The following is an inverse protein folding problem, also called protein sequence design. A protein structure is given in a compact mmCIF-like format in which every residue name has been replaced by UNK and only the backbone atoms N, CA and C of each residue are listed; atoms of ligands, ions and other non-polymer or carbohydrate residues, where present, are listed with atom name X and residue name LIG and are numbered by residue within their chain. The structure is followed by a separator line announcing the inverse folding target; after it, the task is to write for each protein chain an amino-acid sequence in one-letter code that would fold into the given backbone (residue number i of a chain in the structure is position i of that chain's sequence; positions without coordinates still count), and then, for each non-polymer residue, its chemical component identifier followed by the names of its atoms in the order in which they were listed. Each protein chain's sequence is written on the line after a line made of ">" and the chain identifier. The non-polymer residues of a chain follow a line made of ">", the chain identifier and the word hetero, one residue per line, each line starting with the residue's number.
data_IF_768400279624
#
_entry.id   IF_768400279624
#
_cell.length_a   1.000
_cell.length_b   1.000
_cell.length_c   1.000
_cell.angle_alpha   90.00
_cell.angle_beta   90.00
_cell.angle_gamma   90.00
#
_symmetry.space_group_name_H-M   'P 1'
#
loop_
_entity.id
_entity.type
_entity.pdbx_description
1 polymer ?
#
# COMPACT_ATOMS: atom_id res chain seq x y z
N UNK A 1 11.04 -66.75 28.35
CA UNK A 1 10.16 -67.47 28.89
C UNK A 1 8.92 -65.89 29.59
N UNK A 2 8.27 -66.34 29.12
CA UNK A 2 6.76 -66.95 29.73
C UNK A 2 6.83 -66.03 31.24
N UNK A 3 5.35 -65.80 31.85
CA UNK A 3 4.33 -66.47 31.15
C UNK A 3 3.51 -65.15 31.99
N UNK A 4 2.42 -64.62 31.47
CA UNK A 4 0.81 -65.13 31.47
C UNK A 4 0.62 -65.15 33.36
N UNK A 5 -0.73 -64.01 33.42
CA UNK A 5 -2.63 -65.32 33.63
C UNK A 5 -3.25 -64.15 34.42
N UNK A 6 -3.99 -63.36 33.73
CA UNK A 6 -5.86 -64.42 34.35
C UNK A 6 -6.19 -63.89 35.27
N UNK A 7 -6.98 -63.13 35.79
CA UNK A 7 -8.54 -63.25 35.72
C UNK A 7 -9.40 -62.59 36.48
N UNK A 8 -10.43 -61.70 36.10
CA UNK A 8 -11.43 -61.89 35.73
C UNK A 8 -12.86 -61.75 36.84
N UNK A 9 -13.61 -60.79 37.00
CA UNK A 9 -14.94 -61.38 37.78
C UNK A 9 -15.27 -59.82 38.15
N UNK A 10 -16.33 -59.57 37.31
CA UNK A 10 -18.02 -59.21 37.36
C UNK A 10 -18.79 -58.48 38.74
N UNK A 11 -19.87 -57.98 37.91
CA UNK A 11 -21.02 -57.35 37.99
C UNK A 11 -21.18 -57.13 39.53
N UNK A 12 -21.77 -55.93 39.89
CA UNK A 12 -23.40 -55.39 39.51
C UNK A 12 -23.86 -54.31 39.58
N UNK A 13 -25.06 -54.02 39.16
CA UNK A 13 -26.14 -53.06 39.04
C UNK A 13 -26.20 -52.22 39.99
N UNK A 14 -27.07 -50.57 40.20
CA UNK A 14 -27.96 -49.93 40.37
C UNK A 14 -27.99 -48.82 39.53
N UNK A 15 -28.97 -48.30 38.95
CA UNK A 15 -29.71 -47.18 38.67
C UNK A 15 -29.71 -46.37 39.59
N UNK A 16 -30.02 -45.14 39.18
CA UNK A 16 -30.85 -44.21 39.39
C UNK A 16 -30.76 -42.73 38.69
N UNK A 17 -31.43 -42.06 37.36
CA UNK A 17 -32.08 -41.04 37.52
C UNK A 17 -31.65 -39.36 37.28
N UNK A 18 -31.66 -39.29 36.14
CA UNK A 18 -31.67 -37.86 35.67
C UNK A 18 -31.88 -36.77 36.87
N UNK A 19 -32.16 -35.13 36.61
CA UNK A 19 -32.25 -34.52 35.48
C UNK A 19 -30.87 -33.34 35.25
N UNK A 20 -30.93 -33.52 33.75
CA UNK A 20 -30.29 -32.24 33.06
C UNK A 20 -31.22 -30.92 33.54
N UNK A 21 -30.35 -29.78 33.82
CA UNK A 21 -30.49 -28.51 33.57
C UNK A 21 -29.67 -27.85 32.71
N UNK A 22 -30.05 -27.25 31.47
CA UNK A 22 -29.77 -26.25 30.72
C UNK A 22 -28.44 -25.73 30.90
N UNK A 23 -27.53 -25.28 30.58
CA UNK A 23 -26.30 -24.26 30.36
C UNK A 23 -25.27 -24.40 29.07
N UNK A 24 -26.21 -24.31 28.08
CA UNK A 24 -25.77 -24.45 26.58
C UNK A 24 -26.53 -22.95 26.39
N UNK A 25 -26.35 -21.76 26.64
CA UNK A 25 -27.33 -21.15 25.30
C UNK A 25 -26.02 -19.70 25.17
N UNK A 26 -25.49 -19.41 25.86
CA UNK A 26 -24.47 -17.55 26.31
C UNK A 26 -23.12 -17.76 25.29
N UNK A 27 -22.66 -19.33 25.40
CA UNK A 27 -21.17 -19.06 24.76
C UNK A 27 -20.74 -19.27 23.43
N UNK A 28 -22.24 -20.00 22.30
CA UNK A 28 -22.27 -19.43 21.05
C UNK A 28 -22.88 -18.66 20.43
N UNK A 29 -23.35 -17.34 20.96
CA UNK A 29 -23.93 -16.51 20.36
C UNK A 29 -22.78 -15.58 20.73
N UNK A 30 -22.06 -15.83 21.93
CA UNK A 30 -20.52 -14.76 21.44
C UNK A 30 -19.56 -14.89 20.84
N UNK A 31 -19.38 -15.97 20.55
CA UNK A 31 -18.62 -16.49 19.47
C UNK A 31 -19.08 -16.23 17.95
N UNK A 32 -20.16 -16.48 17.92
CA UNK A 32 -20.94 -16.43 16.51
C UNK A 32 -21.20 -14.41 16.14
N UNK A 33 -21.32 -14.11 16.96
CA UNK A 33 -20.79 -12.32 17.17
C UNK A 33 -19.84 -11.79 17.00
N UNK A 34 -18.36 -12.31 17.56
CA UNK A 34 -17.78 -11.83 17.67
C UNK A 34 -16.45 -12.39 15.95
N UNK A 35 -17.01 -14.04 15.32
CA UNK A 35 -16.47 -14.57 14.28
C UNK A 35 -17.46 -13.52 12.96
N UNK A 36 -18.81 -13.23 13.46
CA UNK A 36 -19.37 -12.31 12.11
C UNK A 36 -18.87 -11.03 12.09
N UNK A 37 -18.30 -9.98 13.69
CA UNK A 37 -17.80 -9.00 13.41
C UNK A 37 -16.33 -8.96 12.99
N UNK A 38 -15.64 -10.02 13.25
CA UNK A 38 -13.92 -9.97 12.56
C UNK A 38 -14.38 -10.37 10.88
N UNK A 39 -15.53 -11.44 10.28
CA UNK A 39 -15.25 -11.54 9.04
C UNK A 39 -16.38 -10.26 8.36
N UNK A 40 -16.63 -9.65 8.61
CA UNK A 40 -17.57 -8.35 8.11
C UNK A 40 -16.71 -7.23 7.87
N UNK A 41 -15.21 -7.44 9.16
CA UNK A 41 -14.15 -6.09 9.18
C UNK A 41 -13.58 -6.84 8.14
N UNK A 42 -12.86 -8.37 8.00
CA UNK A 42 -11.83 -8.60 7.26
C UNK A 42 -12.33 -8.57 5.82
N UNK A 43 -13.75 -8.50 5.61
CA UNK A 43 -14.39 -8.76 3.70
C UNK A 43 -14.78 -7.33 3.88
N UNK A 44 -15.17 -6.30 4.62
CA UNK A 44 -14.63 -4.99 4.05
C UNK A 44 -13.41 -4.39 4.02
N UNK A 45 -12.41 -5.21 4.70
CA UNK A 45 -11.33 -4.32 4.58
C UNK A 45 -10.62 -4.79 3.27
N UNK A 46 -10.59 -6.20 2.69
CA UNK A 46 -10.17 -6.92 1.55
C UNK A 46 -11.06 -5.78 0.10
N UNK A 47 -12.45 -5.65 0.80
CA UNK A 47 -13.27 -5.15 -0.85
C UNK A 47 -12.74 -3.53 -0.79
N UNK A 48 -12.10 -2.86 0.29
CA UNK A 48 -11.78 -1.93 0.20
C UNK A 48 -10.42 -1.60 -0.37
N UNK A 49 -9.23 -2.94 -0.31
CA UNK A 49 -7.81 -3.21 -1.38
C UNK A 49 -8.51 -3.76 -2.53
N UNK A 50 -7.77 -3.45 -3.33
CA UNK A 50 -7.32 -3.80 -4.51
C UNK A 50 -8.19 -3.17 -6.21
N UNK A 51 -8.23 -1.52 -5.48
CA UNK A 51 -8.83 -0.97 -6.30
C UNK A 51 -8.08 0.37 -6.83
N UNK A 52 -8.66 0.70 -7.96
CA UNK A 52 -7.68 1.97 -8.52
C UNK A 52 -8.71 3.59 -8.25
N UNK A 53 -7.91 4.36 -8.05
CA UNK A 53 -8.31 5.46 -7.80
C UNK A 53 -7.79 6.65 -8.72
N UNK A 54 -8.74 7.84 -8.91
CA UNK A 54 -7.76 8.97 -9.95
C UNK A 54 -8.20 10.58 -8.62
N UNK A 55 -7.13 11.03 -8.47
CA UNK A 55 -7.32 12.46 -7.83
C UNK A 55 -7.79 13.50 -9.32
N UNK A 56 -8.65 13.89 -9.01
CA UNK A 56 -9.49 14.58 -9.98
C UNK A 56 -9.34 16.62 -9.38
N UNK A 57 -9.61 17.15 -10.30
CA UNK A 57 -9.05 18.53 -10.48
C UNK A 57 -8.47 19.07 -11.30
N UNK A 58 -7.87 20.79 -11.40
CA UNK A 58 -6.88 21.04 -11.63
C UNK A 58 -5.93 21.46 -10.64
N UNK A 59 -4.41 21.26 -10.65
CA UNK A 59 -3.54 21.59 -9.85
C UNK A 59 -3.54 22.86 -9.48
N UNK A 60 -3.58 23.45 -8.59
CA UNK A 60 -2.96 24.65 -7.79
C UNK A 60 -2.61 24.77 -6.88
N UNK A 61 -1.50 26.14 -6.21
CA UNK A 61 -0.94 26.16 -4.70
C UNK A 61 -2.12 26.65 -4.06
N UNK A 62 -2.10 25.55 -2.62
CA UNK A 62 -3.45 25.53 -1.81
C UNK A 62 -3.03 25.43 -0.44
N UNK A 63 -3.59 25.61 0.55
CA UNK A 63 -3.18 25.62 1.67
C UNK A 63 -3.43 23.78 2.22
N UNK A 64 -2.56 23.12 2.38
CA UNK A 64 -2.53 21.52 3.53
C UNK A 64 -2.93 21.38 4.08
N UNK A 65 -4.28 20.64 3.94
CA UNK A 65 -5.06 20.57 5.23
C UNK A 65 -5.28 18.90 5.70
N UNK A 66 -4.70 17.87 4.99
CA UNK A 66 -4.64 16.43 5.28
C UNK A 66 -3.54 16.21 6.14
N UNK A 67 -3.04 17.15 6.67
CA UNK A 67 -2.18 15.88 7.66
C UNK A 67 -2.50 15.20 8.80
N UNK A 68 -3.77 15.05 9.11
CA UNK A 68 -4.55 14.24 10.14
C UNK A 68 -4.79 12.74 9.35
N UNK A 69 -4.86 13.11 7.80
CA UNK A 69 -5.25 11.88 7.06
C UNK A 69 -3.83 10.53 7.06
N UNK A 70 -2.50 11.62 7.49
CA UNK A 70 -1.27 10.74 7.76
C UNK A 70 -0.78 10.16 8.71
N UNK A 71 -1.05 10.71 9.67
CA UNK A 71 -0.42 10.39 10.98
C UNK A 71 0.05 9.40 11.12
N UNK A 72 -0.31 8.22 10.61
CA UNK A 72 0.72 7.02 11.17
C UNK A 72 0.59 6.38 9.55
N UNK A 73 1.03 7.02 8.49
CA UNK A 73 1.30 6.83 7.10
C UNK A 73 3.14 6.93 7.33
N UNK A 74 3.69 5.70 5.98
CA UNK A 74 4.89 6.11 5.94
C UNK A 74 4.74 6.46 4.23
N UNK A 75 5.43 7.19 3.80
CA UNK A 75 5.99 7.09 2.15
C UNK A 75 6.94 7.07 2.04
N UNK A 76 7.15 6.01 0.93
CA UNK A 76 8.49 5.38 0.64
C UNK A 76 8.71 5.59 -1.20
N UNK A 77 9.82 6.00 -1.43
CA UNK A 77 10.20 6.54 -2.97
C UNK A 77 11.33 7.36 -3.33
N UNK A 78 11.41 7.79 -4.14
CA UNK A 78 12.24 8.53 -5.10
C UNK A 78 12.28 10.28 -4.07
N UNK A 79 12.51 10.73 -5.32
CA UNK A 79 13.03 12.58 -5.12
C UNK A 79 11.60 13.29 -4.81
N UNK A 80 10.36 12.55 -5.72
CA UNK A 80 9.29 12.94 -5.75
C UNK A 80 8.51 12.97 -3.96
N UNK A 81 8.72 11.91 -3.42
CA UNK A 81 8.54 11.70 -2.26
C UNK A 81 9.23 12.52 -1.33
N UNK A 82 10.73 12.31 -1.58
CA UNK A 82 11.63 13.49 -0.93
C UNK A 82 10.80 14.61 -0.45
N UNK A 83 10.19 15.37 -1.64
CA UNK A 83 10.14 16.45 -1.60
C UNK A 83 8.56 16.41 -0.56
N UNK A 84 7.98 15.44 0.09
CA UNK A 84 7.28 15.59 1.01
C UNK A 84 7.57 16.42 2.31
N UNK A 85 8.82 15.86 2.60
CA UNK A 85 9.47 16.17 4.08
C UNK A 85 10.28 17.37 4.30
N UNK A 86 10.70 17.63 2.61
CA UNK A 86 11.95 18.35 2.52
C UNK A 86 11.28 19.66 2.37
N UNK A 87 9.71 20.02 1.92
CA UNK A 87 9.12 21.13 1.67
C UNK A 87 8.07 21.16 3.24
N UNK A 88 8.55 20.37 4.30
CA UNK A 88 8.14 20.53 5.31
C UNK A 88 6.20 19.96 5.84
N UNK A 89 6.15 19.57 4.53
CA UNK A 89 4.67 18.69 4.55
C UNK A 89 4.17 17.46 5.66
N UNK A 90 5.06 16.52 5.56
CA UNK A 90 5.00 15.37 6.60
C UNK A 90 6.68 15.74 7.77
N UNK A 91 6.58 14.89 8.47
CA UNK A 91 7.74 14.71 9.57
C UNK A 91 9.37 13.74 8.61
N UNK A 92 9.94 13.54 8.70
CA UNK A 92 11.07 13.15 8.01
C UNK A 92 11.17 11.65 8.68
N UNK A 93 10.63 11.43 9.37
CA UNK A 93 10.35 10.18 9.98
C UNK A 93 9.19 9.24 9.22
N UNK A 94 8.26 9.93 8.32
CA UNK A 94 7.37 9.43 7.78
C UNK A 94 7.42 9.00 6.41
N UNK A 95 9.24 9.60 5.95
CA UNK A 95 9.29 9.81 4.48
C UNK A 95 10.60 8.64 4.41
N UNK A 96 10.60 7.40 3.68
CA UNK A 96 11.76 6.72 3.66
C UNK A 96 11.90 7.51 2.36
N UNK A 97 12.88 8.11 1.94
CA UNK A 97 13.17 8.26 0.05
C UNK A 97 14.48 8.92 0.21
N UNK A 98 15.08 8.48 -1.17
CA UNK A 98 15.97 8.41 -1.52
C UNK A 98 15.96 9.38 -2.81
N UNK A 99 17.02 10.56 -3.23
CA UNK A 99 16.91 10.73 -4.91
C UNK A 99 17.27 9.97 -6.03
N UNK A 100 18.10 8.64 -5.32
CA UNK A 100 18.38 7.52 -6.34
C UNK A 100 17.69 6.62 -5.76
N UNK A 101 16.57 6.38 -5.32
CA UNK A 101 15.90 5.19 -4.90
C UNK A 101 15.66 4.46 -6.27
N UNK A 102 15.18 3.13 -6.40
CA UNK A 102 15.21 2.54 -7.73
C UNK A 102 14.14 0.89 -6.45
N UNK A 103 13.41 0.41 -7.73
CA UNK A 103 12.68 -0.36 -6.93
C UNK A 103 13.11 -1.46 -6.63
N UNK A 104 14.13 -2.15 -6.97
CA UNK A 104 15.25 -3.24 -6.64
C UNK A 104 15.86 -2.70 -5.20
N UNK A 105 15.40 -1.54 -4.56
CA UNK A 105 16.30 -0.96 -3.01
C UNK A 105 15.03 -0.98 -1.83
N UNK A 106 14.07 -1.02 -2.38
CA UNK A 106 12.93 -0.75 -1.46
C UNK A 106 12.81 -2.12 -0.26
N UNK A 107 13.15 -3.12 -0.72
CA UNK A 107 12.73 -4.54 0.01
C UNK A 107 14.49 -4.02 1.30
N UNK A 108 15.23 -3.23 1.21
CA UNK A 108 16.22 -3.20 1.78
C UNK A 108 15.75 -1.93 2.96
N UNK A 109 14.43 -1.46 3.04
CA UNK A 109 13.61 -0.86 4.40
C UNK A 109 12.39 -1.07 4.62
N UNK A 110 12.51 -2.57 4.62
CA UNK A 110 11.07 -2.75 4.52
C UNK A 110 11.45 -2.64 6.76
N UNK A 111 12.46 -3.29 7.16
CA UNK A 111 12.57 -3.08 8.92
C UNK A 111 12.16 -1.67 9.61
N UNK A 112 12.48 -0.35 8.43
CA UNK A 112 12.28 0.84 8.63
C UNK A 112 10.75 1.19 8.64
N UNK A 113 10.68 0.51 7.83
CA UNK A 113 8.66 0.63 8.00
C UNK A 113 8.04 -0.11 9.25
N UNK A 114 8.51 -1.40 8.95
CA UNK A 114 8.00 -2.39 10.54
C UNK A 114 8.15 -1.29 11.81
N UNK A 115 9.36 -1.02 11.83
CA UNK A 115 9.62 -0.48 13.22
C UNK A 115 8.69 1.10 13.39
N UNK A 116 8.14 1.58 12.60
CA UNK A 116 6.95 2.66 12.74
C UNK A 116 5.91 2.18 12.88
N UNK A 117 5.51 0.89 13.07
CA UNK A 117 3.92 0.37 12.68
C UNK A 117 2.92 0.79 12.51
N UNK A 118 2.71 1.24 11.35
CA UNK A 118 1.76 2.06 10.38
C UNK A 118 0.66 1.49 9.55
N UNK A 119 0.12 2.30 10.16
CA UNK A 119 -1.44 2.04 9.20
C UNK A 119 -1.22 2.29 7.63
N UNK A 120 -0.59 2.95 6.70
CA UNK A 120 -0.93 2.85 6.13
C UNK A 120 0.69 3.09 5.31
N UNK A 121 1.03 2.60 4.24
CA UNK A 121 2.37 2.67 3.19
C UNK A 121 1.81 2.98 1.67
N UNK A 122 2.48 4.37 1.30
CA UNK A 122 2.38 4.69 0.14
C UNK A 122 3.78 4.75 -0.61
N UNK A 123 3.68 3.98 -1.53
CA UNK A 123 5.02 3.87 -2.79
C UNK A 123 4.44 4.33 -3.70
N UNK A 124 5.96 5.03 -4.21
CA UNK A 124 6.33 5.93 -5.61
C UNK A 124 7.27 5.98 -5.96
N UNK A 125 7.77 5.06 -7.02
CA UNK A 125 9.24 4.92 -7.68
C UNK A 125 9.33 4.40 -9.17
N UNK A 126 10.06 4.43 -9.82
CA UNK A 126 10.12 4.12 -11.26
C UNK A 126 11.01 5.17 -12.09
N UNK A 127 11.01 5.98 -12.22
CA UNK A 127 12.16 7.34 -12.75
C UNK A 127 13.72 7.14 -12.79
N UNK A 128 13.60 6.65 -11.63
CA UNK A 128 14.75 6.39 -11.78
C UNK A 128 15.50 5.03 -12.21
N UNK A 129 14.80 4.18 -11.75
CA UNK A 129 15.16 2.98 -13.00
C UNK A 129 15.16 2.92 -14.14
N UNK A 130 13.93 3.60 -14.76
CA UNK A 130 14.03 4.10 -16.32
C UNK A 130 15.22 4.75 -16.94
N UNK A 131 15.81 5.33 -16.10
CA UNK A 131 16.63 6.48 -16.61
C UNK A 131 18.30 5.80 -16.22
N UNK A 132 18.25 5.77 -15.15
CA UNK A 132 19.98 4.82 -14.65
C UNK A 132 19.94 3.68 -14.46
N UNK A 133 18.76 3.00 -14.71
CA UNK A 133 18.65 1.20 -13.87
C UNK A 133 18.38 0.70 -15.49
N UNK A 134 18.19 1.47 -16.74
CA UNK A 134 17.94 0.83 -18.08
C UNK A 134 16.81 -0.19 -17.40
N UNK A 135 16.28 -0.70 -16.70
CA UNK A 135 15.42 -1.45 -16.23
C UNK A 135 14.42 -1.54 -17.11
N UNK A 136 13.36 -2.54 -17.97
CA UNK A 136 12.34 -2.41 -18.20
C UNK A 136 11.33 -2.13 -17.72
N UNK A 137 9.90 -2.10 -17.81
CA UNK A 137 8.61 -1.71 -16.94
C UNK A 137 8.48 -3.10 -16.23
N UNK A 138 8.58 -4.18 -16.73
CA UNK A 138 7.97 -5.69 -16.20
C UNK A 138 9.28 -5.60 -15.17
N UNK A 139 10.77 -5.18 -14.87
CA UNK A 139 11.64 -5.34 -13.87
C UNK A 139 11.16 -4.53 -12.76
N UNK A 140 10.98 -3.23 -13.14
CA UNK A 140 10.08 -2.20 -12.30
C UNK A 140 9.06 -3.27 -11.32
N UNK A 141 8.26 -3.40 -12.14
CA UNK A 141 6.84 -4.04 -11.67
C UNK A 141 7.41 -5.29 -10.99
N UNK A 142 7.79 -6.11 -11.69
CA UNK A 142 8.36 -7.16 -10.31
C UNK A 142 9.05 -7.15 -9.10
N UNK A 143 10.03 -5.89 -9.11
CA UNK A 143 10.62 -5.79 -7.57
C UNK A 143 9.63 -4.82 -6.74
N UNK A 144 8.88 -3.82 -7.45
CA UNK A 144 7.83 -3.48 -6.27
C UNK A 144 6.44 -4.15 -6.22
N UNK A 145 6.50 -5.33 -7.11
CA UNK A 145 5.16 -6.49 -6.35
C UNK A 145 6.11 -7.22 -5.02
N UNK A 146 7.36 -7.52 -5.46
CA UNK A 146 8.02 -8.48 -4.43
C UNK A 146 8.02 -7.27 -2.76
N UNK A 147 8.21 -6.36 -3.03
CA UNK A 147 8.22 -5.21 -1.89
C UNK A 147 6.77 -5.03 -1.47
N UNK A 148 5.88 -5.05 -1.89
CA UNK A 148 4.81 -5.02 -1.64
C UNK A 148 3.71 -6.42 -1.09
N UNK A 149 4.64 -7.66 -1.58
CA UNK A 149 4.38 -8.94 -0.62
C UNK A 149 4.83 -8.56 0.73
N UNK A 150 6.55 -8.10 0.69
CA UNK A 150 6.96 -8.32 1.62
C UNK A 150 6.55 -7.18 2.63
N UNK A 151 6.06 -5.87 2.59
CA UNK A 151 5.15 -5.30 3.03
C UNK A 151 3.73 -5.36 4.13
N UNK A 152 3.06 -6.37 3.09
CA UNK A 152 1.95 -6.65 3.06
C UNK A 152 2.25 -8.15 4.48
N UNK A 153 3.32 -8.88 4.24
CA UNK A 153 3.53 -10.14 5.06
C UNK A 153 4.10 -9.42 6.37
N UNK A 154 4.90 -8.21 6.24
CA UNK A 154 5.28 -7.52 7.96
C UNK A 154 4.62 -6.86 8.68
N UNK A 155 3.66 -6.08 7.65
CA UNK A 155 2.69 -5.25 8.54
C UNK A 155 1.27 -5.28 7.98
N UNK A 156 0.65 -6.69 8.22
CA UNK A 156 -0.56 -6.94 8.00
C UNK A 156 -1.57 -6.14 7.94
N UNK A 157 -1.59 -5.26 9.45
CA UNK A 157 -2.90 -4.12 9.31
C UNK A 157 -2.55 -3.15 8.78
N UNK A 158 -1.25 -2.67 7.74
CA UNK A 158 -1.48 -1.48 7.01
C UNK A 158 -2.19 -1.54 5.79
N UNK A 159 -2.73 -0.76 5.81
CA UNK A 159 -3.03 -0.41 4.21
C UNK A 159 -2.18 -0.01 2.94
N UNK A 160 -1.61 -0.63 1.37
CA UNK A 160 -0.70 -0.49 0.79
C UNK A 160 -1.45 0.30 -0.32
N UNK A 161 -0.81 1.44 -0.59
CA UNK A 161 -1.02 2.07 -1.60
C UNK A 161 -0.31 2.36 -2.77
N UNK A 162 -0.24 2.27 -3.93
CA UNK A 162 0.98 2.68 -5.56
C UNK A 162 0.39 3.77 -6.02
N UNK A 163 0.89 4.76 -5.71
CA UNK A 163 0.92 5.97 -6.80
C UNK A 163 1.49 6.13 -7.85
N UNK A 164 0.77 6.25 -8.63
CA UNK A 164 1.37 6.91 -9.95
C UNK A 164 2.63 7.62 -9.93
N UNK A 165 3.54 7.10 -10.88
CA UNK A 165 4.59 7.43 -11.36
C UNK A 165 4.00 8.86 -11.65
N UNK A 166 4.93 10.26 -11.58
CA UNK A 166 4.33 11.34 -12.44
C UNK A 166 5.19 11.39 -13.70
N UNK A 167 4.30 12.43 -14.36
CA UNK A 167 4.82 12.28 -15.72
C UNK A 167 6.32 12.93 -15.91
N UNK A 168 6.42 12.72 -17.38
CA UNK A 168 8.16 13.90 -17.65
C UNK A 168 7.74 15.12 -18.65
N UNK A 169 8.44 16.05 -18.55
CA UNK A 169 8.06 16.74 -19.90
C UNK A 169 8.78 16.45 -21.19
N UNK A 170 8.03 17.19 -22.18
CA UNK A 170 8.87 16.38 -23.58
C UNK A 170 10.65 16.87 -23.48
N UNK A 171 10.95 18.37 -23.27
CA UNK A 171 12.63 18.16 -23.38
C UNK A 171 13.50 17.23 -22.03
N UNK A 172 12.57 16.88 -21.25
CA UNK A 172 13.38 15.57 -20.18
C UNK A 172 13.15 14.54 -21.09
N UNK A 173 12.15 13.76 -21.44
CA UNK A 173 11.97 12.57 -22.61
C UNK A 173 13.15 12.50 -23.30
N UNK A 174 13.25 13.99 -24.14
CA UNK A 174 14.44 13.83 -25.26
C UNK A 174 15.78 14.46 -24.90
N UNK A 175 15.60 14.53 -23.48
CA UNK A 175 17.43 14.38 -23.19
C UNK A 175 17.92 13.43 -21.87
N UNK A 176 17.08 12.20 -21.61
CA UNK A 176 17.12 11.66 -21.13
C UNK A 176 16.98 9.52 -21.37
N UNK A 177 16.72 8.77 -20.51
CA UNK A 177 16.59 7.32 -21.25
C UNK A 177 15.10 7.28 -20.99
N UNK A 178 14.28 7.97 -20.23
CA UNK A 178 13.17 7.92 -19.68
C UNK A 178 12.47 8.47 -20.78
N UNK A 179 10.95 7.39 -20.73
CA UNK A 179 10.25 7.57 -22.13
C UNK A 179 9.02 7.44 -21.35
N UNK A 180 8.25 8.83 -21.80
CA UNK A 180 6.40 8.60 -21.06
C UNK A 180 5.70 7.43 -21.27
N UNK A 181 6.00 6.59 -22.49
CA UNK A 181 5.25 5.78 -22.85
C UNK A 181 5.85 4.79 -21.57
N UNK A 182 6.67 4.31 -21.25
CA UNK A 182 7.20 3.57 -20.31
C UNK A 182 6.35 3.84 -18.66
N UNK A 183 5.95 5.29 -18.26
CA UNK A 183 6.03 5.32 -16.95
C UNK A 183 4.38 5.04 -17.22
N UNK A 184 3.30 5.65 -18.30
CA UNK A 184 2.48 5.38 -18.75
C UNK A 184 1.74 4.16 -18.84
N UNK A 185 3.04 2.65 -19.44
CA UNK A 185 2.84 1.39 -18.95
C UNK A 185 3.26 0.56 -17.82
N UNK A 186 3.92 1.53 -17.03
CA UNK A 186 4.23 1.16 -15.34
C UNK A 186 2.90 1.37 -14.60
N UNK A 187 2.39 2.55 -14.89
CA UNK A 187 0.92 2.88 -14.12
C UNK A 187 -0.50 2.36 -14.34
N UNK A 188 -0.40 1.59 -15.66
CA UNK A 188 -1.56 0.83 -15.95
C UNK A 188 -1.28 -0.34 -15.61
N UNK A 189 -0.27 -0.96 -15.97
CA UNK A 189 0.01 -2.38 -15.35
C UNK A 189 -0.04 -2.41 -13.74
N UNK A 190 0.25 -1.38 -13.03
CA UNK A 190 -0.73 -0.98 -11.54
C UNK A 190 -1.79 -1.30 -10.92
N UNK A 191 -2.37 -0.25 -11.83
CA UNK A 191 -3.74 -0.41 -11.77
C UNK A 191 -4.46 -1.39 -12.40
N UNK A 192 -4.34 -2.40 -13.28
CA UNK A 192 -5.03 -2.97 -13.46
C UNK A 192 -4.65 -4.51 -13.08
N UNK A 193 -3.56 -4.15 -11.94
CA UNK A 193 -3.24 -5.85 -11.24
C UNK A 193 -3.66 -5.22 -10.15
N UNK A 194 -4.53 -3.96 -9.50
CA UNK A 194 -4.58 -3.46 -8.06
C UNK A 194 -4.96 -4.58 -7.07
N UNK A 195 -6.25 -5.40 -7.20
CA UNK A 195 -7.08 -5.81 -7.08
C UNK A 195 -6.49 -7.40 -6.64
N UNK A 196 -5.24 -7.76 -7.76
CA UNK A 196 -4.67 -8.94 -7.56
C UNK A 196 -3.51 -8.72 -6.62
N UNK A 197 -3.17 -8.03 -6.00
CA UNK A 197 -1.72 -7.32 -5.68
C UNK A 197 -2.45 -7.06 -3.93
N UNK A 198 -4.33 -6.81 -3.65
CA UNK A 198 -4.69 -6.41 -2.66
C UNK A 198 -4.23 -5.04 -2.67
N UNK A 199 -4.17 -3.89 -3.15
CA UNK A 199 -3.48 -2.83 -2.91
C UNK A 199 -4.10 -1.93 -3.59
N UNK A 200 -4.55 -0.58 -2.85
CA UNK A 200 -4.98 0.59 -3.93
C UNK A 200 -4.26 1.66 -4.61
N UNK A 201 -4.38 1.38 -6.06
CA UNK A 201 -3.84 1.87 -6.80
C UNK A 201 -4.58 4.02 -6.83
N UNK A 202 -3.40 4.44 -6.57
CA UNK A 202 -4.10 5.74 -6.75
C UNK A 202 -3.34 6.75 -7.78
N UNK A 203 -4.01 6.89 -9.15
CA UNK A 203 -3.88 7.64 -10.12
C UNK A 203 -3.57 9.37 -9.47
N UNK A 204 -2.48 9.51 -9.51
CA UNK A 204 -1.65 11.01 -9.09
C UNK A 204 -1.27 11.81 -10.22
N UNK A 205 -1.07 11.46 -11.71
CA UNK A 205 -0.69 11.81 -12.52
C UNK A 205 -1.49 12.45 -13.67
N UNK A 206 -2.48 12.06 -13.74
CA UNK A 206 -3.09 12.43 -15.03
C UNK A 206 -3.12 13.79 -15.11
N UNK A 207 -3.71 14.07 -13.46
CA UNK A 207 -4.03 15.86 -13.07
C UNK A 207 -2.51 16.74 -13.63
N UNK A 208 -1.34 15.99 -13.52
CA UNK A 208 -0.29 16.98 -14.46
C UNK A 208 -0.12 17.10 -15.92
N UNK A 209 -0.76 16.16 -16.26
CA UNK A 209 -0.30 16.09 -17.42
C UNK A 209 -1.21 17.78 -18.29
N UNK A 210 -0.16 17.79 -19.30
CA UNK A 210 -0.92 18.94 -20.51
C UNK A 210 -1.57 18.41 -21.39
N UNK A 211 -2.41 18.59 -22.68
CA UNK A 211 -2.70 18.23 -23.75
C UNK A 211 -2.13 17.58 -24.58
N UNK A 212 -0.82 17.04 -24.80
CA UNK A 212 -0.40 16.05 -25.41
C UNK A 212 0.15 15.25 -24.43
N UNK A 213 -0.05 15.00 -22.94
CA UNK A 213 -0.15 13.60 -22.40
C UNK A 213 1.23 13.84 -21.51
N UNK A 214 2.07 15.31 -21.52
CA UNK A 214 3.53 15.12 -20.95
C UNK A 214 3.18 15.90 -19.75
N UNK A 215 4.29 16.26 -18.68
CA UNK A 215 3.99 17.03 -17.40
C UNK A 215 4.22 18.87 -17.98
N UNK A 216 3.10 19.33 -17.77
CA UNK A 216 2.56 20.30 -17.68
C UNK A 216 3.82 21.32 -17.32
N UNK A 217 4.33 22.03 -17.81
CA UNK A 217 5.44 23.33 -17.94
C UNK A 217 5.11 24.32 -16.58
N UNK A 218 3.65 24.27 -16.23
CA UNK A 218 3.64 25.06 -14.83
C UNK A 218 4.06 24.26 -13.47
N UNK A 219 3.52 22.55 -13.76
CA UNK A 219 3.84 22.09 -12.35
C UNK A 219 5.44 21.50 -12.02
N UNK A 220 6.24 21.74 -13.18
CA UNK A 220 7.95 21.52 -13.16
C UNK A 220 8.65 22.47 -13.52
N UNK A 221 9.66 22.77 -13.21
CA UNK A 221 10.87 23.27 -13.85
C UNK A 221 12.24 22.42 -14.54
N UNK A 222 12.02 21.33 -13.98
CA UNK A 222 13.31 20.40 -14.15
C UNK A 222 12.87 19.70 -15.06
N UNK A 223 11.45 19.19 -15.55
CA UNK A 223 10.91 18.55 -16.57
C UNK A 223 10.65 16.92 -15.52
N UNK A 224 10.52 16.76 -14.39
CA UNK A 224 10.63 15.60 -13.60
C UNK A 224 10.01 15.82 -12.30
N UNK A 225 10.68 16.83 -11.89
CA UNK A 225 10.55 17.25 -10.00
C UNK A 225 8.47 17.97 -10.10
N UNK A 226 8.05 17.60 -9.20
CA UNK A 226 7.07 18.81 -9.20
C UNK A 226 7.42 19.88 -7.99
N UNK A 227 7.03 20.72 -8.57
CA UNK A 227 7.24 22.26 -7.66
C UNK A 227 6.61 21.90 -6.41
N UNK A 228 7.06 22.63 -5.52
CA UNK A 228 6.81 22.73 -3.84
C UNK A 228 5.30 23.05 -4.17
N UNK A 229 4.69 24.36 -4.26
CA UNK A 229 4.15 24.64 -4.52
C UNK A 229 2.37 23.89 -5.03
N UNK A 230 2.62 22.78 -5.37
CA UNK A 230 1.52 21.82 -6.04
C UNK A 230 1.96 20.41 -4.85
N UNK A 231 2.46 20.52 -3.52
CA UNK A 231 2.38 19.30 -3.25
C UNK A 231 0.83 19.23 -1.88
N UNK A 232 0.68 20.46 -1.89
CA UNK A 232 -0.45 20.92 -0.57
C UNK A 232 -1.37 19.65 -1.71
N UNK A 233 -1.92 20.01 -3.02
CA UNK A 233 -2.77 19.82 -3.76
C UNK A 233 -2.67 17.91 -4.21
N UNK A 234 -1.53 17.71 -4.28
CA UNK A 234 -0.77 16.14 -4.59
C UNK A 234 -1.56 15.47 -3.06
N UNK A 235 -1.07 16.02 -1.63
CA UNK A 235 -1.07 15.39 -0.71
C UNK A 235 -3.04 15.30 -0.26
N UNK A 236 -3.92 16.32 -0.51
CA UNK A 236 -4.80 17.09 -0.28
C UNK A 236 -5.88 15.64 -1.21
N UNK A 237 -5.46 15.65 -2.17
CA UNK A 237 -5.82 15.34 -3.07
C UNK A 237 -5.97 13.03 -3.08
N UNK A 238 -5.12 13.06 -2.73
CA UNK A 238 -4.56 11.39 -1.98
C UNK A 238 -5.92 11.25 -1.02
N UNK A 239 -5.59 11.85 0.53
CA UNK A 239 -6.23 12.04 1.23
C UNK A 239 -7.73 12.15 1.40
N UNK A 240 -8.69 12.66 -0.31
CA UNK A 240 -9.51 12.47 -0.15
C UNK A 240 -10.35 11.75 -1.09
N UNK A 241 -9.30 11.07 -1.59
CA UNK A 241 -9.69 9.51 -2.47
C UNK A 241 -9.64 8.12 -1.92
N UNK A 242 -8.49 8.14 -0.98
CA UNK A 242 -8.53 6.90 -0.22
C UNK A 242 -9.49 6.12 0.87
#
# INVERSE_FOLDING_TARGET
>A
KSCSNKNSGRQDDTKATTPSVQQESTASVIQESKESTENVTEQTKVAAAGRALSVSGTPETMDYTSSSAYSKAVFIGDFVVSGISQFGFLPDAQVIASNSMTSDKLTGYLDSIVSQSPDSVYIMVGINDLNYGSRSVDDIYKYEKEFIEAVKSAVPAADVYVLSVLPVSQRFESSSKVKQANIDSLNSKFSENAASLGITYIDVASVYKDGSGYFGSSYTDSGYNLKSGYYAFLLNGIAGVK
#
